data_IF_117913373692
#
_entry.id   IF_117913373692
#
_cell.length_a   1.000
_cell.length_b   1.000
_cell.length_c   1.000
_cell.angle_alpha   90.00
_cell.angle_beta   90.00
_cell.angle_gamma   90.00
#
_symmetry.space_group_name_H-M   'P 1'
#
loop_
_entity.id
_entity.type
_entity.pdbx_description
1 polymer ?
#
# COMPACT_ATOMS: atom_id res chain seq x y z
N UNK A 1 40.97 9.12 33.67
CA UNK A 1 41.00 9.24 35.11
C UNK A 1 39.97 10.15 35.80
N UNK A 2 39.19 10.92 35.66
CA UNK A 2 38.07 11.42 35.75
C UNK A 2 37.12 10.63 36.09
N UNK A 3 36.40 9.77 35.44
CA UNK A 3 35.57 8.32 35.12
C UNK A 3 36.20 7.52 35.99
N UNK A 4 37.25 6.94 35.74
CA UNK A 4 37.56 5.88 36.83
C UNK A 4 37.26 6.16 38.03
N UNK A 5 37.76 7.00 38.56
CA UNK A 5 37.80 7.98 40.44
C UNK A 5 35.94 7.62 40.63
N UNK A 6 34.96 8.21 39.74
CA UNK A 6 34.02 8.02 39.89
C UNK A 6 32.85 6.44 40.05
N UNK A 7 33.29 5.64 39.25
CA UNK A 7 32.73 3.79 39.31
C UNK A 7 33.71 3.73 40.56
N UNK A 8 34.63 3.89 41.21
CA UNK A 8 35.40 3.17 42.17
C UNK A 8 34.68 3.72 43.49
N UNK A 9 34.46 4.39 43.51
CA UNK A 9 33.17 4.96 44.79
C UNK A 9 31.88 4.64 44.76
N UNK A 10 31.46 4.69 43.65
CA UNK A 10 29.97 4.04 43.13
C UNK A 10 29.64 2.40 43.69
N UNK A 11 31.20 1.64 43.40
CA UNK A 11 31.27 0.50 43.23
C UNK A 11 31.59 0.16 44.92
N UNK A 12 32.02 0.94 45.57
CA UNK A 12 32.48 0.42 46.71
C UNK A 12 30.83 0.14 47.99
N UNK A 13 30.19 1.10 48.05
CA UNK A 13 28.77 0.84 48.39
C UNK A 13 28.07 -0.12 47.74
N UNK A 14 28.93 -0.86 46.80
CA UNK A 14 27.63 -2.15 46.42
C UNK A 14 27.77 -3.65 46.78
N UNK A 15 26.82 -4.30 46.64
CA UNK A 15 26.74 -5.91 47.48
C UNK A 15 27.10 -6.28 46.17
N UNK A 16 27.87 -7.37 46.77
CA UNK A 16 29.13 -8.45 46.24
C UNK A 16 28.08 -9.39 45.17
N UNK A 17 27.06 -9.71 45.13
CA UNK A 17 26.06 -9.92 44.20
C UNK A 17 25.74 -8.79 43.30
N UNK A 18 25.67 -7.30 43.40
CA UNK A 18 25.47 -6.65 42.10
C UNK A 18 26.91 -6.37 41.86
N UNK A 19 27.95 -6.53 42.51
CA UNK A 19 29.23 -6.19 41.87
C UNK A 19 29.44 -7.38 40.44
N UNK A 20 29.13 -9.17 41.00
CA UNK A 20 28.93 -10.02 40.26
C UNK A 20 28.04 -9.92 39.05
N UNK A 21 27.02 -9.18 39.67
CA UNK A 21 26.43 -9.23 38.28
C UNK A 21 27.01 -8.04 37.05
N UNK A 22 27.37 -7.48 37.32
CA UNK A 22 27.87 -6.44 36.54
C UNK A 22 29.33 -6.54 36.01
N UNK A 23 29.50 -7.70 36.58
CA UNK A 23 31.07 -8.11 36.31
C UNK A 23 30.72 -9.63 35.17
N UNK A 24 29.82 -10.27 35.44
CA UNK A 24 28.84 -11.39 34.28
C UNK A 24 28.86 -10.65 33.28
N UNK A 25 27.94 -8.99 33.73
CA UNK A 25 27.36 -8.61 32.39
C UNK A 25 27.64 -7.56 31.55
N UNK A 26 29.50 -7.51 31.61
CA UNK A 26 30.15 -6.29 31.49
C UNK A 26 29.92 -6.27 29.89
N UNK A 27 29.48 -7.12 29.43
CA UNK A 27 29.34 -6.54 27.80
C UNK A 27 28.50 -5.87 27.65
N UNK A 28 27.30 -5.41 28.16
CA UNK A 28 25.96 -4.74 28.49
C UNK A 28 26.30 -3.29 28.21
N UNK A 29 27.46 -2.54 29.50
CA UNK A 29 27.87 -1.97 29.50
C UNK A 29 29.14 -1.01 29.59
N UNK A 30 29.44 0.11 29.38
CA UNK A 30 31.05 0.79 29.47
C UNK A 30 31.65 0.05 29.99
N UNK A 31 32.94 -0.77 29.16
CA UNK A 31 34.03 -1.50 29.19
C UNK A 31 34.53 -0.73 30.42
N UNK A 32 34.75 0.24 30.80
CA UNK A 32 35.43 0.82 32.33
C UNK A 32 34.36 0.98 33.42
N UNK A 33 32.88 0.24 33.55
CA UNK A 33 32.01 0.36 34.38
C UNK A 33 32.52 -1.99 34.64
N UNK A 34 32.55 -2.11 33.43
CA UNK A 34 32.79 -3.77 34.25
C UNK A 34 33.81 -4.21 34.61
N UNK A 35 35.06 -3.02 34.36
CA UNK A 35 36.42 -3.29 34.84
C UNK A 35 36.19 -2.86 36.40
N UNK A 36 35.66 -1.73 36.57
CA UNK A 36 35.26 -1.03 38.24
C UNK A 36 35.17 -2.23 39.05
N UNK A 37 33.80 -3.09 38.86
CA UNK A 37 33.31 -4.32 39.64
C UNK A 37 33.86 -5.23 39.45
N UNK A 38 35.07 -5.44 38.68
CA UNK A 38 36.02 -6.86 38.65
C UNK A 38 37.05 -6.33 39.71
N UNK A 39 37.51 -5.07 39.44
CA UNK A 39 38.97 -4.59 40.33
C UNK A 39 38.35 -4.57 41.67
N UNK A 40 36.67 -4.01 41.94
CA UNK A 40 36.29 -4.30 43.98
C UNK A 40 36.24 -5.60 44.12
N UNK A 41 35.83 -6.24 43.36
CA UNK A 41 35.47 -7.96 43.49
C UNK A 41 37.10 -8.34 43.91
N UNK A 42 37.87 -7.93 43.23
CA UNK A 42 39.44 -8.32 43.52
C UNK A 42 39.67 -7.82 44.59
N UNK A 43 39.87 -6.62 45.17
CA UNK A 43 40.19 -5.69 46.71
C UNK A 43 39.48 -6.61 47.57
N UNK A 44 38.45 -7.44 47.72
CA UNK A 44 37.47 -7.87 48.30
C UNK A 44 37.85 -9.49 48.76
N UNK A 45 38.53 -9.66 47.38
CA UNK A 45 39.35 -11.22 47.80
C UNK A 45 38.44 -12.28 47.49
N UNK A 46 37.64 -11.39 46.81
CA UNK A 46 36.23 -12.61 46.09
C UNK A 46 36.12 -13.41 45.01
N UNK A 47 37.33 -12.63 43.72
CA UNK A 47 37.96 -12.92 42.54
C UNK A 47 39.41 -13.35 42.81
N UNK A 48 39.88 -13.99 42.06
CA UNK A 48 41.61 -14.11 41.64
C UNK A 48 42.41 -12.99 40.88
N UNK A 49 43.18 -12.38 41.32
CA UNK A 49 44.33 -11.44 41.11
C UNK A 49 44.69 -11.65 39.50
N UNK A 50 44.64 -12.78 39.10
CA UNK A 50 45.49 -13.23 37.48
C UNK A 50 44.82 -11.74 36.61
N UNK A 51 45.17 -11.94 35.49
CA UNK A 51 45.47 -10.82 34.56
C UNK A 51 43.99 -11.26 33.61
N UNK A 52 42.42 -10.44 33.98
CA UNK A 52 41.45 -10.47 33.09
C UNK A 52 41.78 -10.05 32.23
N UNK A 53 41.83 -11.05 30.97
CA UNK A 53 42.16 -10.38 29.25
C UNK A 53 40.72 -9.29 28.99
N UNK A 54 41.87 -8.36 28.48
CA UNK A 54 41.00 -7.05 28.40
C UNK A 54 39.66 -7.67 27.64
N UNK A 55 38.87 -7.46 27.86
CA UNK A 55 37.26 -7.35 27.21
C UNK A 55 37.23 -7.09 26.11
N UNK A 56 36.87 -7.60 24.85
CA UNK A 56 36.69 -7.34 23.68
C UNK A 56 35.99 -5.86 23.72
N UNK A 57 36.43 -4.72 22.80
CA UNK A 57 35.88 -3.82 22.55
C UNK A 57 34.06 -4.20 23.00
N UNK A 58 33.32 -3.35 23.85
CA UNK A 58 31.73 -3.48 23.00
C UNK A 58 31.26 -3.41 21.81
N UNK A 59 30.32 -4.49 21.24
CA UNK A 59 29.91 -4.70 19.95
C UNK A 59 29.44 -2.95 19.44
N UNK A 60 29.96 -2.23 18.42
CA UNK A 60 29.21 -1.05 18.05
C UNK A 60 27.72 -0.75 18.47
N UNK A 61 27.19 0.12 19.16
CA UNK A 61 25.73 0.04 19.45
C UNK A 61 25.23 0.02 18.27
N UNK A 62 23.64 -0.83 17.84
CA UNK A 62 23.30 -0.86 16.93
C UNK A 62 22.59 0.10 16.51
N UNK A 63 22.63 0.81 15.12
CA UNK A 63 22.17 1.85 14.65
C UNK A 63 20.79 1.95 15.68
N UNK A 64 20.44 3.55 16.19
CA UNK A 64 19.32 3.37 16.66
C UNK A 64 18.04 3.87 15.73
N UNK A 65 17.25 2.99 15.66
CA UNK A 65 16.35 2.56 14.45
C UNK A 65 15.75 3.79 14.31
N UNK A 66 15.43 4.51 12.60
CA UNK A 66 14.88 5.86 13.33
C UNK A 66 13.43 5.65 13.42
N UNK A 67 13.58 7.33 13.77
CA UNK A 67 11.81 7.02 14.73
C UNK A 67 11.01 6.40 13.73
N UNK A 68 9.64 5.58 14.10
CA UNK A 68 8.85 5.33 13.46
C UNK A 68 8.05 6.22 12.85
N UNK A 69 8.17 7.83 12.89
CA UNK A 69 7.26 8.65 12.11
C UNK A 69 8.18 9.21 10.77
N UNK A 70 9.51 8.92 11.10
CA UNK A 70 10.61 9.03 9.79
C UNK A 70 10.36 8.29 8.90
N UNK A 71 10.26 6.50 9.03
CA UNK A 71 9.45 5.39 8.17
C UNK A 71 8.52 5.37 8.06
N UNK A 72 7.57 6.06 8.74
CA UNK A 72 6.03 6.45 7.99
C UNK A 72 6.28 7.03 6.79
N UNK A 73 6.79 8.61 7.39
CA UNK A 73 6.91 9.37 6.56
C UNK A 73 8.51 9.08 4.73
N UNK A 74 8.99 8.46 5.19
CA UNK A 74 9.23 7.52 3.88
C UNK A 74 8.86 6.73 3.25
N UNK A 75 8.03 5.58 3.82
CA UNK A 75 6.56 4.88 2.91
C UNK A 75 5.74 5.40 2.50
N UNK A 76 5.38 6.71 3.18
CA UNK A 76 3.99 7.00 2.42
C UNK A 76 4.40 8.26 1.13
N UNK A 77 5.87 8.57 1.51
CA UNK A 77 6.53 9.21 0.08
C UNK A 77 7.04 8.67 -0.74
N UNK A 78 7.48 7.60 -0.54
CA UNK A 78 7.57 6.26 -1.59
C UNK A 78 6.41 6.06 -2.23
N UNK A 79 5.05 5.86 -1.93
CA UNK A 79 3.82 5.64 -2.49
C UNK A 79 3.68 6.75 -3.52
N UNK A 80 4.02 7.83 -3.36
CA UNK A 80 3.42 8.87 -4.25
C UNK A 80 4.33 8.92 -5.33
N UNK A 81 5.89 8.97 -5.03
CA UNK A 81 7.30 8.76 -5.61
C UNK A 81 6.95 8.09 -6.98
N UNK A 82 7.05 8.45 -8.73
CA UNK A 82 7.21 7.97 -9.29
C UNK A 82 8.81 7.17 -9.55
N UNK A 83 8.79 5.74 -10.03
CA UNK A 83 10.62 5.33 -10.20
C UNK A 83 10.22 4.58 -11.67
N UNK A 84 11.26 4.19 -12.24
CA UNK A 84 11.31 3.09 -13.75
C UNK A 84 10.26 2.15 -13.75
N UNK A 85 9.69 1.51 -13.44
CA UNK A 85 8.98 0.52 -11.78
C UNK A 85 7.82 0.89 -11.60
N UNK A 86 7.36 2.13 -11.74
CA UNK A 86 6.34 2.62 -10.59
C UNK A 86 6.13 4.20 -11.12
N UNK A 87 5.24 4.08 -12.20
CA UNK A 87 4.23 5.75 -12.58
C UNK A 87 3.39 5.49 -13.15
N UNK A 88 2.52 4.03 -13.55
CA UNK A 88 1.19 4.23 -13.91
C UNK A 88 0.00 4.51 -12.82
N UNK A 89 0.37 3.92 -11.75
CA UNK A 89 -0.65 4.40 -10.31
C UNK A 89 -0.36 6.06 -10.21
N UNK A 90 0.65 6.61 -9.86
CA UNK A 90 1.04 8.03 -9.94
C UNK A 90 0.50 9.04 -11.02
N UNK A 91 0.56 8.28 -12.34
CA UNK A 91 -0.09 8.86 -13.65
C UNK A 91 -1.57 8.85 -13.39
N UNK A 92 -2.43 7.77 -13.18
CA UNK A 92 -3.63 7.61 -13.07
C UNK A 92 -4.13 8.52 -11.71
N UNK A 93 -3.89 8.51 -10.68
CA UNK A 93 -4.48 9.61 -9.81
C UNK A 93 -3.83 10.97 -9.93
N UNK A 94 -2.33 11.45 -11.07
CA UNK A 94 -2.64 12.56 -11.54
C UNK A 94 -3.54 13.33 -12.52
N UNK A 95 -3.87 12.58 -13.06
CA UNK A 95 -4.72 12.32 -13.73
C UNK A 95 -6.66 12.71 -13.20
N UNK A 96 -7.02 12.08 -12.53
CA UNK A 96 -8.03 11.54 -11.83
C UNK A 96 -8.34 12.93 -11.05
N UNK A 97 -7.14 13.91 -10.32
CA UNK A 97 -7.04 15.18 -9.60
C UNK A 97 -6.67 16.09 -10.71
N UNK A 98 -6.04 15.67 -12.01
CA UNK A 98 -6.42 16.88 -13.12
C UNK A 98 -7.66 17.14 -13.88
N UNK A 99 -8.10 16.06 -14.01
CA UNK A 99 -9.79 16.05 -14.25
C UNK A 99 -10.81 17.34 -13.38
N UNK A 100 -10.33 16.69 -12.17
CA UNK A 100 -11.59 17.04 -10.91
C UNK A 100 -11.11 18.27 -10.48
N UNK A 101 -9.94 18.89 -11.25
CA UNK A 101 -9.28 20.51 -10.60
C UNK A 101 -9.86 21.24 -11.75
N UNK A 102 -10.10 20.46 -13.02
CA UNK A 102 -10.53 21.32 -14.36
C UNK A 102 -11.73 21.59 -14.26
N UNK A 103 -12.67 20.51 -13.45
CA UNK A 103 -14.17 20.57 -13.69
C UNK A 103 -14.41 21.93 -12.31
N UNK A 104 -14.18 21.43 -11.34
CA UNK A 104 -14.11 22.80 -10.26
C UNK A 104 -13.72 24.27 -11.01
N UNK A 105 -12.55 24.43 -11.72
CA UNK A 105 -11.92 25.52 -12.42
C UNK A 105 -13.40 26.07 -13.56
N UNK A 106 -14.52 25.39 -13.92
CA UNK A 106 -15.05 25.11 -14.63
C UNK A 106 -16.39 25.43 -14.22
N UNK A 107 -16.42 26.12 -12.85
CA UNK A 107 -17.63 26.23 -12.20
C UNK A 107 -18.54 24.79 -11.83
N UNK A 108 -17.91 23.72 -11.87
CA UNK A 108 -18.48 22.26 -10.99
C UNK A 108 -18.44 22.66 -9.66
N UNK A 109 -19.47 22.19 -8.85
CA UNK A 109 -19.70 21.92 -7.53
C UNK A 109 -18.77 21.28 -7.07
N UNK A 110 -17.66 21.41 -6.29
CA UNK A 110 -16.70 20.18 -5.70
C UNK A 110 -17.05 19.09 -4.69
N UNK A 111 -18.58 19.50 -3.88
CA UNK A 111 -19.03 18.38 -3.55
C UNK A 111 -20.61 17.99 -3.83
N UNK A 112 -21.01 18.43 -3.96
CA UNK A 112 -23.04 18.00 -4.78
C UNK A 112 -22.50 18.83 -6.35
N UNK A 113 -22.05 18.03 -7.20
CA UNK A 113 -21.66 18.47 -8.43
C UNK A 113 -23.15 18.22 -9.36
N UNK A 114 -24.11 18.98 -10.29
CA UNK A 114 -25.38 18.99 -10.76
C UNK A 114 -24.79 17.63 -11.34
N UNK A 115 -25.81 16.82 -11.76
CA UNK A 115 -25.70 15.41 -13.22
C UNK A 115 -25.57 16.40 -14.16
N UNK A 116 -26.09 17.36 -14.62
CA UNK A 116 -25.85 17.56 -16.32
C UNK A 116 -24.45 18.23 -16.30
N UNK A 117 -23.62 18.54 -15.27
CA UNK A 117 -22.42 18.76 -15.15
C UNK A 117 -21.46 17.87 -15.47
N UNK A 118 -21.82 16.63 -14.79
CA UNK A 118 -21.02 15.40 -14.82
C UNK A 118 -21.53 14.76 -15.83
N UNK A 119 -22.41 14.81 -16.87
CA UNK A 119 -22.71 14.77 -18.25
C UNK A 119 -22.07 15.58 -19.37
N UNK A 120 -21.69 16.48 -18.99
CA UNK A 120 -20.98 17.75 -19.92
C UNK A 120 -19.51 17.19 -19.78
N UNK A 121 -19.15 16.61 -18.47
CA UNK A 121 -17.69 16.41 -18.25
C UNK A 121 -17.25 14.87 -18.72
N UNK A 122 -18.16 14.53 -19.41
CA UNK A 122 -18.05 12.66 -19.96
C UNK A 122 -18.27 11.66 -19.34
N UNK A 123 -19.29 11.96 -18.42
CA UNK A 123 -20.06 10.91 -17.36
C UNK A 123 -20.59 9.48 -18.47
N UNK A 124 -20.35 8.58 -18.08
CA UNK A 124 -20.84 7.46 -18.56
C UNK A 124 -22.40 7.34 -18.81
N UNK A 125 -23.43 8.36 -19.65
CA UNK A 125 -25.05 8.21 -19.56
C UNK A 125 -25.23 7.31 -20.77
N UNK A 126 -25.93 6.23 -20.53
CA UNK A 126 -26.46 4.87 -21.41
C UNK A 126 -26.52 5.55 -22.86
N UNK A 127 -28.04 6.62 -22.82
CA UNK A 127 -28.33 7.29 -24.32
C UNK A 127 -27.01 7.57 -25.07
N UNK A 128 -26.27 8.64 -24.29
CA UNK A 128 -25.46 8.79 -25.24
C UNK A 128 -24.04 8.01 -25.20
N UNK A 129 -23.61 7.11 -24.59
CA UNK A 129 -22.51 6.19 -24.37
C UNK A 129 -22.97 4.89 -25.41
N UNK A 130 -24.16 4.86 -25.47
CA UNK A 130 -24.20 3.24 -26.33
C UNK A 130 -24.44 3.27 -27.72
N UNK A 131 -24.69 5.03 -28.13
CA UNK A 131 -24.57 5.32 -29.51
C UNK A 131 -23.99 6.81 -30.23
N UNK A 132 -23.99 7.70 -29.72
CA UNK A 132 -23.19 9.26 -30.26
C UNK A 132 -21.74 9.52 -29.55
N UNK A 133 -21.45 8.74 -28.63
CA UNK A 133 -20.77 9.22 -27.44
C UNK A 133 -19.75 7.95 -26.76
N UNK A 134 -19.07 7.19 -27.79
CA UNK A 134 -18.76 5.96 -26.92
C UNK A 134 -17.47 6.80 -25.98
N UNK A 135 -16.65 7.47 -26.25
CA UNK A 135 -15.61 7.69 -25.29
C UNK A 135 -16.33 8.24 -24.04
N UNK A 136 -17.19 8.21 -24.14
CA UNK A 136 -17.97 8.27 -22.32
C UNK A 136 -17.28 6.89 -21.52
N UNK A 137 -17.58 5.99 -22.29
CA UNK A 137 -17.18 4.57 -21.47
C UNK A 137 -15.73 4.77 -20.62
N UNK A 138 -14.95 5.38 -21.42
CA UNK A 138 -13.71 5.95 -21.07
C UNK A 138 -13.53 6.57 -20.23
N UNK A 139 -13.87 8.03 -20.73
CA UNK A 139 -13.72 9.49 -19.91
C UNK A 139 -14.28 9.56 -18.15
N UNK A 140 -15.25 8.35 -18.38
CA UNK A 140 -16.13 8.88 -17.45
C UNK A 140 -15.45 7.83 -15.72
N UNK A 141 -14.27 7.07 -16.76
CA UNK A 141 -13.43 6.52 -15.35
C UNK A 141 -12.65 8.11 -14.33
N UNK A 142 -12.22 8.78 -15.18
CA UNK A 142 -11.71 9.99 -14.65
C UNK A 142 -12.40 11.20 -13.63
N UNK A 143 -13.70 11.41 -14.09
CA UNK A 143 -14.79 11.79 -13.66
C UNK A 143 -15.44 11.77 -12.59
N UNK A 144 -15.79 12.68 -11.49
CA UNK A 144 -15.51 12.05 -10.25
C UNK A 144 -16.97 12.92 -9.08
N UNK A 145 -17.82 12.17 -9.19
CA UNK A 145 -19.01 12.77 -8.34
C UNK A 145 -18.85 13.87 -7.02
N UNK A 146 -17.71 14.32 -6.90
CA UNK A 146 -17.11 14.96 -5.29
C UNK A 146 -15.94 14.65 -5.11
N UNK A 147 -15.82 15.63 -4.17
CA UNK A 147 -14.43 15.65 -3.93
C UNK A 147 -14.27 14.01 -2.81
N UNK A 148 -15.20 13.81 -1.87
CA UNK A 148 -15.18 12.37 -1.03
C UNK A 148 -15.12 11.15 -1.85
N UNK A 149 -15.48 11.55 -3.33
CA UNK A 149 -15.96 10.31 -3.92
C UNK A 149 -14.52 10.48 -4.82
N UNK A 150 -13.70 11.23 -5.21
CA UNK A 150 -12.35 11.80 -5.78
C UNK A 150 -11.54 11.00 -4.69
N UNK A 151 -11.29 11.15 -3.29
CA UNK A 151 -10.58 10.84 -2.48
C UNK A 151 -10.43 9.62 -2.03
N UNK A 152 -11.80 8.85 -1.90
CA UNK A 152 -11.75 7.75 -1.60
C UNK A 152 -12.01 6.44 -3.11
N UNK A 153 -11.86 6.84 -4.26
CA UNK A 153 -11.22 6.35 -4.97
C UNK A 153 -9.67 6.52 -5.69
N UNK A 154 -9.46 7.52 -5.07
CA UNK A 154 -7.74 7.68 -4.77
C UNK A 154 -7.02 7.12 -3.97
N UNK A 155 -7.21 6.41 -3.05
CA UNK A 155 -7.11 6.30 -2.15
C UNK A 155 -6.82 4.97 -2.00
N UNK A 156 -8.03 3.89 -2.95
CA UNK A 156 -8.13 2.49 -3.31
C UNK A 156 -7.32 2.35 -4.53
N UNK A 157 -7.10 3.60 -5.34
CA UNK A 157 -6.37 3.26 -6.18
C UNK A 157 -4.84 3.54 -5.96
N UNK A 158 -4.20 3.96 -5.11
CA UNK A 158 -2.98 4.02 -4.26
C UNK A 158 -2.63 3.24 -4.09
N UNK A 159 -3.71 2.33 -3.11
CA UNK A 159 -2.94 0.82 -2.27
C UNK A 159 -3.28 -0.01 -3.32
N UNK A 160 -3.83 -0.21 -4.29
CA UNK A 160 -4.35 -1.45 -5.21
C UNK A 160 -3.40 -0.91 -6.27
N UNK A 161 -3.62 -0.16 -6.95
CA UNK A 161 -2.41 0.20 -7.92
C UNK A 161 -0.82 -0.02 -7.61
N UNK A 162 -0.53 0.29 -6.37
CA UNK A 162 1.21 0.40 -5.81
C UNK A 162 1.41 -1.22 -5.92
N UNK A 163 0.13 -2.49 -4.92
CA UNK A 163 0.31 -3.49 -4.99
C UNK A 163 -0.14 -4.04 -6.29
N UNK A 164 -0.82 -3.97 -7.12
CA UNK A 164 -0.70 -4.79 -8.63
C UNK A 164 0.42 -4.13 -9.61
N UNK A 165 0.46 -2.64 -9.98
CA UNK A 165 1.70 -2.66 -10.35
C UNK A 165 3.24 -3.18 -10.57
N UNK A 166 3.41 -3.70 -8.68
CA UNK A 166 4.58 -4.14 -8.17
C UNK A 166 4.55 -5.54 -9.03
N UNK A 167 3.57 -5.98 -9.26
CA UNK A 167 3.08 -7.66 -9.88
C UNK A 167 3.09 -8.04 -11.06
N UNK A 168 2.27 -6.70 -11.66
CA UNK A 168 2.26 -7.22 -13.24
C UNK A 168 3.32 -6.00 -14.11
N UNK A 169 3.87 -4.84 -13.05
CA UNK A 169 4.94 -4.31 -14.03
C UNK A 169 3.52 -3.05 -15.04
N UNK A 170 3.96 -1.81 -15.21
CA UNK A 170 3.41 -0.52 -15.18
C UNK A 170 2.41 -0.90 -16.57
N UNK A 171 3.12 -1.11 -17.72
CA UNK A 171 2.29 -1.55 -19.14
C UNK A 171 0.93 -2.55 -18.74
N UNK A 172 1.22 -3.74 -18.39
CA UNK A 172 0.16 -4.53 -17.88
C UNK A 172 -0.96 -3.88 -16.80
N UNK A 173 -0.26 -3.11 -15.81
CA UNK A 173 -1.36 -2.34 -14.94
C UNK A 173 -2.36 -1.23 -16.13
N UNK A 174 -1.34 -0.77 -16.88
CA UNK A 174 -2.18 0.32 -17.58
C UNK A 174 -3.35 0.02 -18.53
N UNK A 175 -3.00 -0.97 -18.98
CA UNK A 175 -4.43 -2.27 -20.00
C UNK A 175 -5.10 -2.77 -19.41
N UNK A 176 -5.05 -3.24 -18.24
CA UNK A 176 -5.72 -3.63 -17.37
C UNK A 176 -6.67 -2.65 -16.82
N UNK A 177 -6.15 -1.68 -16.27
CA UNK A 177 -7.25 -0.75 -15.55
C UNK A 177 -8.21 -0.01 -16.56
N UNK A 178 -7.67 0.43 -17.58
CA UNK A 178 -8.13 1.09 -18.90
C UNK A 178 -9.56 0.09 -19.60
N UNK A 179 -9.31 -0.97 -19.57
CA UNK A 179 -9.92 -1.76 -20.23
C UNK A 179 -11.19 -2.46 -19.26
N UNK A 180 -11.07 -2.75 -18.07
CA UNK A 180 -11.58 -2.88 -16.84
C UNK A 180 -12.68 -1.87 -16.55
N UNK A 181 -12.23 -0.16 -16.82
CA UNK A 181 -12.95 1.13 -16.56
C UNK A 181 -14.19 0.59 -18.05
N UNK A 182 -13.33 0.59 -18.95
CA UNK A 182 -14.31 0.35 -20.20
C UNK A 182 -15.61 -0.66 -20.11
N UNK A 183 -15.16 -2.00 -19.50
CA UNK A 183 -15.77 -3.10 -19.50
C UNK A 183 -16.74 -2.48 -18.01
N UNK A 184 -16.38 -2.37 -17.26
CA UNK A 184 -17.44 -1.58 -16.15
C UNK A 184 -18.06 -1.24 -16.97
N UNK A 185 -18.04 0.26 -17.56
CA UNK A 185 -18.71 1.28 -18.11
C UNK A 185 -20.12 0.76 -19.05
N UNK A 186 -19.28 -0.52 -19.91
CA UNK A 186 -20.07 -0.84 -20.88
C UNK A 186 -21.10 -1.98 -19.98
N UNK A 187 -21.28 -2.44 -19.15
CA UNK A 187 -21.92 -3.40 -17.99
C UNK A 187 -23.16 -2.00 -17.69
N UNK A 188 -22.72 -1.56 -16.86
CA UNK A 188 -23.58 -0.57 -16.31
C UNK A 188 -23.98 0.32 -17.45
N UNK A 189 -23.95 0.43 -18.94
CA UNK A 189 -24.49 0.90 -19.88
C UNK A 189 -25.90 0.26 -20.35
N UNK A 190 -25.36 -1.18 -20.01
CA UNK A 190 -26.16 -2.10 -20.85
C UNK A 190 -27.61 -2.46 -19.86
N UNK A 191 -26.88 -2.56 -18.54
CA UNK A 191 -27.89 -2.79 -17.03
C UNK A 191 -29.13 -1.21 -16.95
N UNK A 192 -28.13 -0.52 -17.26
CA UNK A 192 -29.72 0.91 -16.90
C UNK A 192 -30.06 1.30 -18.47
N UNK A 193 -30.47 0.43 -18.96
CA UNK A 193 -31.06 1.00 -20.20
C UNK A 193 -31.71 2.19 -20.53
N UNK A 194 -32.65 2.40 -19.17
CA UNK A 194 -32.93 3.59 -19.06
C UNK A 194 -32.64 4.65 -18.67
N UNK A 195 -31.15 5.12 -18.48
CA UNK A 195 -30.08 6.18 -18.21
C UNK A 195 -29.40 5.92 -16.90
N UNK A 196 -28.31 5.88 -16.88
CA UNK A 196 -27.60 5.78 -15.87
C UNK A 196 -26.20 7.49 -15.96
N UNK A 197 -25.93 7.99 -14.80
CA UNK A 197 -25.23 9.08 -14.73
C UNK A 197 -23.70 8.34 -14.14
N UNK A 198 -23.19 7.59 -14.57
CA UNK A 198 -22.10 6.96 -13.71
C UNK A 198 -20.96 7.26 -14.07
N UNK A 199 -20.10 7.63 -12.79
CA UNK A 199 -18.94 8.70 -12.88
C UNK A 199 -17.52 7.87 -12.26
N UNK A 200 -16.48 8.25 -12.04
CA UNK A 200 -15.63 7.55 -10.78
C UNK A 200 -14.79 6.42 -11.65
N UNK A 201 -13.26 6.27 -10.67
CA UNK A 201 -12.38 5.37 -11.20
C UNK A 201 -12.77 3.97 -10.37
N UNK A 202 -13.59 3.68 -9.75
CA UNK A 202 -14.12 2.92 -9.06
C UNK A 202 -14.67 1.16 -9.55
N UNK A 203 -15.14 1.11 -11.74
CA UNK A 203 -15.18 -0.04 -11.83
C UNK A 203 -13.59 -0.45 -12.24
N UNK A 204 -12.64 0.40 -12.76
CA UNK A 204 -11.28 0.19 -13.45
C UNK A 204 -10.64 -0.06 -11.95
N UNK A 205 -11.06 0.04 -10.62
CA UNK A 205 -10.20 -0.18 -9.67
C UNK A 205 -10.79 -1.69 -9.34
N UNK A 206 -12.10 -1.95 -9.66
CA UNK A 206 -13.13 -3.47 -9.37
C UNK A 206 -12.07 -4.59 -10.06
N UNK A 207 -11.26 -4.21 -11.24
CA UNK A 207 -10.68 -4.28 -12.25
C UNK A 207 -9.25 -5.06 -11.64
N UNK A 208 -8.76 -4.01 -10.68
CA UNK A 208 -7.11 -4.54 -10.35
C UNK A 208 -7.84 -5.79 -8.96
N UNK A 209 -8.80 -5.65 -8.29
CA UNK A 209 -8.98 -6.75 -7.34
C UNK A 209 -9.66 -7.86 -8.37
N UNK A 210 -10.26 -7.86 -9.35
CA UNK A 210 -10.12 -8.88 -10.31
C UNK A 210 -9.03 -9.83 -11.00
N UNK A 211 -8.06 -8.76 -11.17
CA UNK A 211 -6.57 -9.07 -11.13
C UNK A 211 -6.14 -9.66 -10.10
N UNK A 212 -6.29 -9.22 -8.78
CA UNK A 212 -5.49 -9.70 -8.03
C UNK A 212 -6.04 -10.99 -7.38
N UNK A 213 -7.43 -11.30 -7.49
CA UNK A 213 -7.99 -13.06 -7.67
C UNK A 213 -7.52 -13.85 -8.59
N UNK A 214 -7.21 -13.34 -9.77
CA UNK A 214 -7.09 -13.85 -11.22
C UNK A 214 -5.33 -14.88 -10.45
N UNK A 215 -4.15 -13.78 -10.20
CA UNK A 215 -2.97 -13.98 -9.72
C UNK A 215 -3.10 -15.09 -8.80
N UNK A 216 -3.76 -14.71 -7.87
CA UNK A 216 -3.87 -15.53 -6.49
C UNK A 216 -4.79 -17.29 -6.88
N UNK A 217 -5.50 -17.08 -7.88
CA UNK A 217 -5.51 -18.56 -8.32
C UNK A 217 -5.07 -19.53 -9.04
N UNK A 218 -3.92 -18.11 -10.00
CA UNK A 218 -3.14 -19.30 -10.86
C UNK A 218 -1.56 -19.52 -10.63
N UNK A 219 -1.29 -18.57 -9.82
CA UNK A 219 0.59 -18.76 -9.48
C UNK A 219 0.99 -18.15 -10.20
N UNK A 220 0.85 -17.16 -11.22
CA UNK A 220 1.41 -16.06 -12.38
C UNK A 220 2.45 -15.76 -11.94
N UNK A 221 2.17 -14.93 -10.26
CA UNK A 221 3.37 -14.42 -9.55
C UNK A 221 4.22 -15.20 -8.35
N UNK A 222 5.07 -15.31 -7.81
CA UNK A 222 6.09 -16.03 -7.03
C UNK A 222 5.32 -15.45 -5.90
N UNK A 223 4.19 -15.42 -5.32
CA UNK A 223 3.83 -15.49 -4.16
C UNK A 223 3.70 -16.43 -2.97
N UNK A 224 4.35 -16.47 -1.88
CA UNK A 224 3.83 -17.25 -0.87
C UNK A 224 3.03 -17.54 -0.29
N UNK A 225 2.69 -18.56 0.03
CA UNK A 225 1.17 -19.00 0.93
C UNK A 225 0.89 -17.69 1.86
N UNK A 226 1.44 -17.59 2.69
CA UNK A 226 0.63 -16.16 3.34
C UNK A 226 -0.03 -14.90 2.60
N UNK A 227 1.29 -14.59 1.63
CA UNK A 227 0.76 -13.64 0.78
C UNK A 227 -0.20 -14.11 -0.43
N UNK A 228 -0.37 -15.14 -0.69
CA UNK A 228 -1.57 -15.79 -1.89
C UNK A 228 -3.03 -15.47 -0.67
N UNK A 229 -2.88 -16.13 0.51
CA UNK A 229 -4.03 -16.24 1.65
C UNK A 229 -4.77 -14.47 1.87
N UNK A 230 -3.43 -13.60 1.46
CA UNK A 230 -3.81 -12.13 1.95
C UNK A 230 -4.52 -11.41 1.38
N UNK A 231 -4.10 -11.60 0.26
CA UNK A 231 -4.61 -10.96 -1.26
C UNK A 231 -6.20 -12.09 -1.43
N UNK A 232 -6.38 -13.15 -0.99
CA UNK A 232 -7.79 -13.99 -1.50
C UNK A 232 -8.16 -13.25 -0.19
N UNK A 233 -7.98 -13.17 0.71
CA UNK A 233 -8.72 -12.02 2.42
C UNK A 233 -9.04 -11.24 1.93
N UNK A 234 -8.11 -10.10 1.51
CA UNK A 234 -8.51 -8.30 0.94
C UNK A 234 -9.31 -8.83 -0.33
N UNK A 235 -9.44 -9.33 -0.63
CA UNK A 235 -10.38 -9.71 -2.29
C UNK A 235 -12.04 -9.99 -1.42
N UNK A 236 -11.81 -10.84 -0.91
CA UNK A 236 -13.15 -11.56 0.42
C UNK A 236 -14.01 -10.93 0.57
N UNK A 237 -12.98 -9.84 1.27
CA UNK A 237 -13.46 -8.56 2.75
C UNK A 237 -13.66 -7.20 1.73
N UNK A 238 -13.15 -7.18 1.22
CA UNK A 238 -13.36 -5.35 0.25
C UNK A 238 -13.91 -5.69 -1.14
N UNK A 239 -14.63 -6.58 -1.89
CA UNK A 239 -15.27 -6.46 -2.47
C UNK A 239 -16.81 -6.71 -2.06
N UNK A 240 -17.38 -7.56 -1.00
CA UNK A 240 -18.46 -7.39 -0.67
C UNK A 240 -19.27 -6.54 0.03
N UNK A 241 -18.31 -5.47 0.90
CA UNK A 241 -18.37 -4.23 1.43
C UNK A 241 -18.79 -3.15 0.83
N UNK A 242 -18.14 -2.83 -0.28
CA UNK A 242 -18.38 -2.01 -0.99
C UNK A 242 -19.21 -2.47 -2.22
N UNK A 243 -19.56 -3.40 -2.35
CA UNK A 243 -20.97 -3.90 -3.41
C UNK A 243 -22.33 -3.48 -2.19
N UNK A 244 -22.05 -3.49 -0.78
CA UNK A 244 -22.96 -3.75 0.10
C UNK A 244 -23.75 -1.93 -0.23
N UNK A 245 -22.60 -1.29 -0.18
CA UNK A 245 -23.46 0.32 -0.51
C UNK A 245 -23.92 0.46 -1.64
N UNK A 246 -23.99 -0.24 -2.96
CA UNK A 246 -24.85 -0.10 -4.08
C UNK A 246 -26.17 -0.80 -3.77
N UNK A 247 -26.14 -2.07 -2.81
CA UNK A 247 -27.63 -2.46 -2.33
C UNK A 247 -28.32 -2.08 -1.51
N UNK A 248 -28.03 -0.67 -0.70
CA UNK A 248 -29.16 0.25 0.15
C UNK A 248 -30.08 0.69 -0.74
N UNK A 249 -29.87 1.17 -1.72
CA UNK A 249 -31.13 1.28 -2.63
C UNK A 249 -30.84 2.92 -2.38
N UNK A 250 -30.08 3.42 -3.43
CA UNK A 250 -30.09 5.04 -3.58
C UNK A 250 -29.27 6.26 -3.91
N UNK A 251 -27.91 4.89 -2.96
CA UNK A 251 -26.52 5.71 -3.11
C UNK A 251 -25.94 6.10 -4.47
N UNK A 252 -24.83 6.70 -4.45
CA UNK A 252 -23.56 7.25 -6.17
C UNK A 252 -23.41 5.87 -6.64
N UNK A 253 -23.11 4.85 -5.59
CA UNK A 253 -22.72 3.35 -6.10
C UNK A 253 -23.37 2.65 -7.46
N UNK A 254 -22.53 2.52 -8.56
CA UNK A 254 -23.15 1.69 -9.84
C UNK A 254 -22.47 0.24 -9.63
N UNK A 255 -23.32 -0.19 -8.81
CA UNK A 255 -22.76 -1.91 -8.52
C UNK A 255 -22.54 -2.59 -10.13
N UNK A 256 -23.25 -2.30 -11.37
CA UNK A 256 -23.22 -3.18 -12.79
C UNK A 256 -21.82 -2.59 -13.20
N UNK A 257 -21.62 -1.35 -13.00
CA UNK A 257 -19.86 -1.34 -13.28
C UNK A 257 -18.81 -1.67 -12.32
N UNK A 258 -19.01 -2.08 -10.90
CA UNK A 258 -18.38 -2.84 -10.16
C UNK A 258 -17.85 -3.80 -11.09
N UNK A 259 -18.79 -4.83 -10.87
CA UNK A 259 -19.66 -6.14 -11.42
C UNK A 259 -18.58 -6.03 -12.76
N UNK A 260 -18.93 -5.26 -13.72
CA UNK A 260 -17.66 -5.30 -14.83
C UNK A 260 -17.04 -5.41 -15.12
N UNK A 261 -16.15 -4.32 -14.17
CA UNK A 261 -14.23 -4.18 -13.90
C UNK A 261 -13.95 -5.41 -13.35
N UNK A 262 -14.30 -5.77 -12.15
CA UNK A 262 -14.25 -7.07 -11.96
C UNK A 262 -13.95 -7.97 -12.52
N UNK A 263 -14.97 -8.56 -13.31
CA UNK A 263 -14.65 -9.90 -14.16
C UNK A 263 -13.97 -9.35 -15.59
N UNK A 264 -14.06 -8.20 -15.93
CA UNK A 264 -13.20 -7.85 -16.92
C UNK A 264 -11.52 -7.92 -16.53
N UNK A 265 -11.13 -7.74 -15.41
CA UNK A 265 -9.80 -7.47 -14.45
C UNK A 265 -9.58 -9.00 -14.51
N UNK A 266 -10.62 -9.89 -14.23
CA UNK A 266 -10.36 -11.41 -13.56
C UNK A 266 -10.00 -11.80 -14.82
N UNK A 267 -10.60 -11.49 -16.38
CA UNK A 267 -10.59 -12.49 -17.50
C UNK A 267 -9.07 -12.11 -17.89
N UNK A 268 -8.57 -10.63 -17.97
CA UNK A 268 -7.72 -10.01 -18.42
C UNK A 268 -6.19 -10.69 -17.67
N UNK A 269 -6.33 -10.69 -16.09
CA UNK A 269 -5.39 -11.40 -14.94
C UNK A 269 -5.22 -12.81 -15.40
N UNK A 270 -6.12 -13.55 -15.44
CA UNK A 270 -6.46 -15.04 -16.24
C UNK A 270 -5.64 -15.32 -17.47
N UNK A 271 -5.70 -14.00 -18.78
CA UNK A 271 -4.57 -14.13 -19.53
C UNK A 271 -3.58 -14.04 -19.42
N UNK A 272 -3.06 -13.08 -18.57
CA UNK A 272 -2.12 -12.87 -18.07
C UNK A 272 -1.32 -13.62 -17.55
N UNK A 273 -1.65 -14.72 -16.96
CA UNK A 273 -0.92 -15.28 -16.43
C UNK A 273 -0.99 -16.81 -17.34
N UNK A 274 -1.84 -17.08 -18.20
CA UNK A 274 -1.62 -18.03 -19.07
C UNK A 274 -0.37 -17.76 -20.12
N UNK A 275 0.06 -16.04 -20.69
CA UNK A 275 1.00 -15.96 -21.19
C UNK A 275 2.36 -15.64 -20.68
N UNK A 276 2.58 -15.46 -18.93
CA UNK A 276 3.84 -15.13 -18.49
C UNK A 276 4.21 -16.81 -18.07
N UNK A 277 3.42 -17.95 -17.93
CA UNK A 277 3.54 -19.11 -18.03
C UNK A 277 3.78 -19.83 -19.23
N UNK A 278 3.68 -19.32 -20.58
CA UNK A 278 4.30 -19.44 -21.64
C UNK A 278 5.64 -19.11 -21.67
N UNK A 279 6.02 -18.45 -21.08
CA UNK A 279 7.94 -17.50 -21.31
C UNK A 279 8.43 -17.56 -19.85
N UNK A 280 8.20 -18.83 -19.02
CA UNK A 280 9.02 -19.66 -18.36
C UNK A 280 9.99 -20.83 -19.24
N UNK A 281 11.06 -20.76 -19.18
CA UNK A 281 11.31 -21.85 -19.65
C UNK A 281 11.61 -22.81 -19.27
N UNK A 282 11.40 -24.15 -19.45
CA UNK A 282 11.12 -25.61 -19.33
C UNK A 282 12.39 -26.03 -18.91
N UNK A 283 12.88 -25.73 -17.26
CA UNK A 283 13.38 -26.67 -16.63
C UNK A 283 13.58 -28.23 -16.80
#
# INVERSE_FOLDING_TARGET
MAAESTFAELFAQKTDAELLYFAQNARRYPPALGQAAVRELQQRGLVPTETVEPLPPAPAAAPIEQPWYQQAADTLGSLLRPSASYYITPLLLALNFLVFALMVLADVDAFEPRAADLIRWGSNFSPLSLHQQPWRLLTSCFVHGGLAHLLLNSLALLFLGRLTESLVGPRALLLLYLASGVGGSLTSAWWHTMGVNSVGASGAIFGLYGLLLALALTGAVPLSRPQRYGLLWLVMLLVPSQLQAGLEGGGPTDNAAHLGGLLTGSLLGLLYAAVARKSKPIE
#
